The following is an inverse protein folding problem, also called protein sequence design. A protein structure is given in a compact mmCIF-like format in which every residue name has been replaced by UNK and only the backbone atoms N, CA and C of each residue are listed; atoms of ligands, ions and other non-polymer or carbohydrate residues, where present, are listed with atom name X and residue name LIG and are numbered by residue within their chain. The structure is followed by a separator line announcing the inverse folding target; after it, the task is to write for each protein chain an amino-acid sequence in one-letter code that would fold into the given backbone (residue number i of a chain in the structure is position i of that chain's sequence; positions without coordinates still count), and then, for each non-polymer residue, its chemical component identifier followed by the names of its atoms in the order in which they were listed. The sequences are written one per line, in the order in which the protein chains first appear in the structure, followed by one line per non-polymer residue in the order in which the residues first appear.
data_IF_309693521900
#
_entry.id   IF_309693521900
#
_cell.length_a   1.000
_cell.length_b   1.000
_cell.length_c   1.000
_cell.angle_alpha   90.00
_cell.angle_beta   90.00
_cell.angle_gamma   90.00
#
_symmetry.space_group_name_H-M   'P 1'
#
loop_
_entity.id
_entity.type
_entity.pdbx_description
1 polymer ?
#
# COMPACT_ATOMS: atom_id res chain seq x y z
N UNK A 1 -12.62 7.88 33.71
CA UNK A 1 -11.02 7.05 33.73
C UNK A 1 -10.34 6.69 32.65
N UNK A 2 -9.04 7.56 32.56
CA UNK A 2 -7.87 8.22 31.43
C UNK A 2 -7.49 6.36 31.21
N UNK A 3 -7.40 6.62 29.63
CA UNK A 3 -7.19 5.43 29.15
C UNK A 3 -5.28 5.31 28.79
N UNK A 4 -4.64 6.57 29.37
CA UNK A 4 -3.34 6.93 29.12
C UNK A 4 -2.56 5.39 30.39
N UNK A 5 -3.32 4.84 31.01
CA UNK A 5 -2.40 4.25 32.12
C UNK A 5 -2.67 2.64 31.94
N UNK A 6 -2.98 2.02 30.49
CA UNK A 6 -2.86 0.46 30.11
C UNK A 6 -1.69 0.14 30.10
N UNK A 7 -1.05 -0.19 31.52
CA UNK A 7 0.25 -1.03 31.47
C UNK A 7 0.22 -2.30 30.82
N UNK A 8 1.12 -2.16 29.72
CA UNK A 8 1.30 -3.20 28.88
C UNK A 8 1.95 -4.68 29.82
N UNK A 9 1.08 -5.46 31.06
CA UNK A 9 1.56 -6.40 31.65
C UNK A 9 1.51 -7.33 31.33
N UNK A 10 2.97 -7.49 30.96
CA UNK A 10 3.73 -8.82 29.88
C UNK A 10 4.15 -9.97 30.93
N UNK A 11 3.14 -11.15 31.20
CA UNK A 11 3.70 -12.20 32.03
C UNK A 11 5.11 -13.08 30.95
N UNK A 12 6.11 -13.34 31.99
CA UNK A 12 7.25 -13.72 31.92
C UNK A 12 7.17 -15.02 31.19
N UNK A 13 6.15 -15.73 30.40
CA UNK A 13 6.15 -16.59 29.44
C UNK A 13 5.09 -16.23 28.21
N UNK A 14 4.67 -15.17 28.43
CA UNK A 14 4.24 -14.37 27.11
C UNK A 14 4.72 -13.73 25.99
N UNK A 15 6.20 -14.48 25.38
CA UNK A 15 6.95 -14.18 24.70
C UNK A 15 6.75 -12.98 23.45
N UNK A 16 6.77 -11.97 23.60
CA UNK A 16 6.48 -10.78 23.06
C UNK A 16 6.65 -11.79 21.72
N UNK A 17 5.77 -12.45 20.92
CA UNK A 17 6.31 -12.90 19.47
C UNK A 17 6.84 -11.35 18.64
N UNK A 18 7.89 -10.92 18.54
CA UNK A 18 8.51 -10.11 17.73
C UNK A 18 8.41 -11.11 16.44
N UNK A 19 7.42 -10.76 15.74
CA UNK A 19 7.19 -11.22 14.57
C UNK A 19 8.07 -10.66 13.19
N UNK A 20 9.21 -11.11 13.02
CA UNK A 20 9.92 -10.13 11.87
C UNK A 20 9.14 -11.04 10.70
N UNK A 21 8.13 -9.80 10.17
CA UNK A 21 7.92 -10.25 8.89
C UNK A 21 8.47 -8.99 7.79
N UNK A 22 10.35 -9.38 7.90
CA UNK A 22 10.86 -8.80 6.67
C UNK A 22 10.48 -9.88 5.51
N UNK A 23 10.48 -8.95 4.26
CA UNK A 23 10.27 -10.16 3.34
C UNK A 23 10.69 -11.27 3.11
N UNK A 24 11.87 -11.34 3.12
CA UNK A 24 12.82 -12.89 3.47
C UNK A 24 12.41 -13.78 4.37
N UNK A 25 11.93 -12.96 5.90
CA UNK A 25 10.62 -14.67 6.51
C UNK A 25 9.67 -14.67 5.88
N UNK A 26 9.10 -13.92 5.42
CA UNK A 26 8.21 -14.03 4.79
C UNK A 26 8.14 -15.13 3.61
N UNK A 27 8.40 -14.96 2.82
CA UNK A 27 8.58 -15.82 1.39
C UNK A 27 9.55 -17.03 1.95
N UNK A 28 10.24 -16.91 2.70
CA UNK A 28 10.93 -18.05 2.85
C UNK A 28 10.40 -19.30 3.97
N UNK A 29 8.98 -19.01 4.67
CA UNK A 29 8.10 -19.07 5.46
C UNK A 29 7.41 -19.97 4.50
N UNK A 30 7.05 -19.55 3.20
CA UNK A 30 6.10 -20.49 2.73
C UNK A 30 6.68 -21.89 2.35
N UNK A 31 5.84 -22.52 2.84
CA UNK A 31 5.77 -24.46 2.67
C UNK A 31 5.93 -24.57 0.91
N UNK A 32 6.32 -25.43 0.69
CA UNK A 32 6.51 -26.03 -0.88
C UNK A 32 5.41 -26.42 -1.21
N UNK A 33 4.73 -27.12 -0.40
CA UNK A 33 3.09 -27.40 -0.92
C UNK A 33 2.27 -26.41 -0.93
N UNK A 34 2.73 -25.20 -0.67
CA UNK A 34 1.59 -23.79 -0.89
C UNK A 34 2.32 -22.97 -1.82
N UNK A 35 3.24 -23.38 -2.38
CA UNK A 35 4.04 -22.63 -3.54
C UNK A 35 5.32 -22.57 -3.15
N UNK A 36 6.16 -21.37 -4.50
CA UNK A 36 7.62 -21.64 -3.79
C UNK A 36 7.91 -19.94 -3.83
N UNK A 37 8.76 -20.14 -2.64
CA UNK A 37 9.06 -18.49 -2.14
C UNK A 37 9.60 -17.86 -2.53
N UNK A 38 10.92 -18.38 -3.60
CA UNK A 38 11.76 -17.80 -4.49
C UNK A 38 10.96 -17.32 -5.50
N UNK A 39 9.81 -18.12 -6.22
CA UNK A 39 8.71 -17.72 -7.25
C UNK A 39 8.11 -16.64 -6.72
N UNK A 40 7.69 -16.41 -5.58
CA UNK A 40 6.78 -15.73 -4.99
C UNK A 40 7.26 -14.25 -4.59
N UNK A 41 8.56 -14.23 -4.40
CA UNK A 41 9.27 -13.42 -3.97
C UNK A 41 9.64 -12.55 -5.78
N UNK A 42 10.09 -13.69 -6.68
CA UNK A 42 10.07 -12.74 -7.96
C UNK A 42 8.72 -12.15 -8.43
N UNK A 43 7.48 -12.90 -8.47
CA UNK A 43 6.42 -12.28 -9.03
C UNK A 43 5.90 -10.85 -7.73
N UNK A 44 6.27 -11.17 -6.76
CA UNK A 44 6.03 -9.85 -5.61
C UNK A 44 7.26 -8.48 -5.94
N UNK A 45 8.26 -8.69 -6.51
CA UNK A 45 9.25 -7.69 -6.93
C UNK A 45 8.86 -6.76 -8.49
N UNK A 46 8.68 -8.57 -9.07
CA UNK A 46 8.17 -7.40 -10.12
C UNK A 46 6.93 -6.50 -10.52
N UNK A 47 6.09 -6.32 -9.31
CA UNK A 47 5.06 -5.42 -8.98
C UNK A 47 3.59 -6.10 -9.42
N UNK A 48 3.74 -7.73 -9.68
CA UNK A 48 2.57 -8.20 -9.46
C UNK A 48 2.35 -9.29 -8.36
N UNK A 49 2.35 -8.66 -7.43
CA UNK A 49 1.97 -9.05 -5.98
C UNK A 49 1.37 -9.34 -5.95
N UNK A 50 0.09 -10.50 -5.09
CA UNK A 50 -1.13 -10.82 -4.46
C UNK A 50 -2.22 -9.75 -4.43
N UNK A 51 -1.68 -8.75 -3.86
CA UNK A 51 -2.29 -7.31 -3.36
C UNK A 51 -3.21 -7.08 -4.61
N UNK A 52 -1.70 -6.83 -5.63
CA UNK A 52 -2.31 -5.85 -7.35
C UNK A 52 -3.15 -7.43 -8.07
N UNK A 53 -2.73 -8.65 -7.77
CA UNK A 53 -3.44 -9.56 -8.48
C UNK A 53 -5.25 -9.26 -8.08
N UNK A 54 -5.36 -9.59 -6.62
CA UNK A 54 -7.10 -9.24 -6.01
C UNK A 54 -7.24 -7.75 -6.57
N UNK A 55 -6.85 -7.04 -6.62
CA UNK A 55 -6.79 -5.31 -6.96
C UNK A 55 -7.94 -6.01 -8.36
N UNK A 56 -7.06 -6.37 -9.41
CA UNK A 56 -7.13 -6.38 -10.56
C UNK A 56 -8.61 -6.99 -11.02
N UNK A 57 -8.57 -8.31 -10.22
CA UNK A 57 -9.86 -8.76 -10.23
C UNK A 57 -10.56 -8.21 -9.52
N UNK A 58 -11.12 -7.77 -8.86
CA UNK A 58 -12.10 -6.87 -7.99
C UNK A 58 -12.24 -5.75 -8.95
N UNK A 59 -11.45 -4.64 -9.60
CA UNK A 59 -11.58 -4.27 -10.70
C UNK A 59 -13.08 -4.67 -11.64
N UNK A 60 -12.45 -6.02 -12.44
CA UNK A 60 -13.13 -6.73 -13.25
C UNK A 60 -14.28 -6.81 -13.02
N UNK A 61 -14.46 -7.37 -11.67
CA UNK A 61 -15.69 -8.14 -11.05
C UNK A 61 -16.47 -6.96 -10.54
N UNK A 62 -16.44 -5.59 -10.60
CA UNK A 62 -17.03 -4.48 -10.57
C UNK A 62 -17.02 -3.84 -11.82
N UNK A 63 -16.76 -4.06 -12.80
CA UNK A 63 -17.03 -3.51 -14.26
C UNK A 63 -18.19 -4.27 -14.71
N UNK A 64 -17.78 -5.86 -14.37
CA UNK A 64 -18.92 -6.95 -14.90
C UNK A 64 -20.23 -6.11 -14.06
N UNK A 65 -20.18 -6.24 -12.60
CA UNK A 65 -21.17 -5.86 -11.81
C UNK A 65 -22.40 -4.91 -12.33
N UNK A 66 -21.35 -3.81 -13.00
CA UNK A 66 -21.74 -2.65 -13.08
C UNK A 66 -22.62 -2.67 -14.41
N UNK A 67 -22.40 -3.50 -15.56
CA UNK A 67 -22.68 -3.77 -16.98
C UNK A 67 -23.81 -4.42 -16.90
N UNK A 68 -24.29 -5.71 -15.55
CA UNK A 68 -25.01 -6.56 -15.96
C UNK A 68 -26.28 -6.22 -15.08
N UNK A 69 -25.99 -4.93 -14.63
CA UNK A 69 -27.46 -4.35 -13.62
C UNK A 69 -27.85 -5.51 -12.49
N UNK A 70 -26.73 -6.26 -11.94
CA UNK A 70 -27.37 -7.45 -10.81
C UNK A 70 -28.08 -6.46 -10.14
N UNK A 71 -29.34 -7.25 -9.24
CA UNK A 71 -30.12 -6.91 -8.22
C UNK A 71 -29.03 -5.85 -6.95
N UNK A 72 -29.76 -4.96 -6.77
CA UNK A 72 -28.79 -4.16 -5.67
C UNK A 72 -28.87 -4.61 -4.32
N UNK A 73 -28.36 -6.06 -4.46
CA UNK A 73 -28.41 -6.71 -3.55
C UNK A 73 -27.37 -6.01 -1.78
N UNK A 74 -27.42 -6.39 -1.05
CA UNK A 74 -27.06 -5.76 0.24
C UNK A 74 -25.04 -5.99 -0.17
N UNK A 75 -25.26 -7.37 -0.49
CA UNK A 75 -23.72 -7.82 -0.91
C UNK A 75 -23.16 -7.14 -2.30
N UNK A 76 -24.04 -6.78 -2.89
CA UNK A 76 -23.21 -5.63 -3.73
C UNK A 76 -22.96 -4.93 -3.58
N UNK A 77 -23.64 -4.14 -2.23
CA UNK A 77 -23.56 -3.04 -2.19
C UNK A 77 -22.29 -2.57 -1.42
N UNK A 78 -22.44 -3.85 -0.53
CA UNK A 78 -20.94 -4.04 0.32
C UNK A 78 -19.58 -3.82 -0.22
N UNK A 79 -19.41 -4.70 -1.15
CA UNK A 79 -18.77 -4.90 -2.32
C UNK A 79 -17.98 -3.68 -2.76
N UNK A 80 -19.47 -2.51 -3.38
CA UNK A 80 -19.02 -1.18 -4.01
C UNK A 80 -18.75 -0.50 -2.92
N UNK A 81 -19.21 -0.29 -1.79
CA UNK A 81 -18.35 0.55 -0.76
C UNK A 81 -17.14 0.13 -0.47
N UNK A 82 -16.52 -1.04 -0.40
CA UNK A 82 -15.39 -2.21 -0.13
C UNK A 82 -14.61 -0.87 -1.14
N UNK A 83 -14.65 -1.48 -2.53
CA UNK A 83 -14.02 -0.58 -3.43
C UNK A 83 -13.57 0.69 -3.35
N UNK A 84 -14.85 1.39 -3.09
CA UNK A 84 -14.70 2.77 -2.84
C UNK A 84 -13.67 3.40 -1.67
N UNK A 85 -13.44 2.90 -0.70
CA UNK A 85 -12.83 2.63 0.72
C UNK A 85 -10.94 2.11 0.32
N UNK A 86 -11.32 1.43 -0.33
CA UNK A 86 -9.88 0.77 -0.72
C UNK A 86 -9.21 2.05 -1.91
N UNK A 87 -10.04 2.12 -2.75
CA UNK A 87 -9.60 3.56 -3.39
C UNK A 87 -8.97 4.91 -2.74
N UNK A 88 -10.12 5.32 -2.07
CA UNK A 88 -9.90 6.29 -0.74
C UNK A 88 -8.57 6.18 -0.24
N UNK A 89 -8.09 4.86 0.08
CA UNK A 89 -7.08 4.81 1.09
C UNK A 89 -5.76 5.03 -0.18
N UNK A 90 -5.84 3.86 -1.35
CA UNK A 90 -4.87 4.73 -2.61
C UNK A 90 -4.61 6.35 -2.55
N UNK A 91 -5.60 6.59 -2.84
CA UNK A 91 -5.37 7.79 -3.13
C UNK A 91 -4.67 8.79 -1.99
N UNK A 92 -5.14 8.51 -1.14
CA UNK A 92 -4.49 9.38 0.53
C UNK A 92 -3.36 9.09 0.57
N UNK A 93 -3.14 7.58 0.34
CA UNK A 93 -1.65 6.97 0.47
C UNK A 93 -0.69 8.10 -0.61
N UNK A 94 -0.93 8.41 -1.97
CA UNK A 94 -0.56 8.44 -3.16
C UNK A 94 -0.24 10.50 -3.18
N UNK A 95 -1.19 10.81 -2.24
CA UNK A 95 -0.98 12.02 -2.65
C UNK A 95 -0.54 11.86 -0.84
N UNK A 96 -0.29 11.56 -0.17
CA UNK A 96 0.71 12.05 1.13
C UNK A 96 2.04 12.00 0.95
N UNK A 97 2.14 11.21 -0.40
CA UNK A 97 3.83 11.11 -0.84
C UNK A 97 4.32 12.32 -1.76
N UNK A 98 3.06 13.24 -3.03
CA UNK A 98 3.03 14.00 -3.45
C UNK A 98 3.24 15.46 -1.94
N UNK A 99 1.86 15.43 -1.17
CA UNK A 99 2.40 16.44 -0.46
C UNK A 99 4.08 16.63 0.71
N UNK A 100 4.27 15.23 0.65
CA UNK A 100 5.58 14.92 1.49
C UNK A 100 6.91 15.39 0.50
N UNK A 101 6.78 14.84 -0.74
CA UNK A 101 7.64 15.63 -2.34
C UNK A 101 7.64 17.86 -1.96
N UNK A 102 6.35 17.91 -2.23
CA UNK A 102 5.87 19.57 -2.40
C UNK A 102 6.45 19.51 -0.52
N UNK A 103 6.52 19.61 0.54
CA UNK A 103 7.32 19.92 1.54
C UNK A 103 8.65 20.13 2.04
N UNK A 104 9.28 19.22 1.01
CA UNK A 104 11.05 19.06 0.78
C UNK A 104 10.85 20.02 -0.45
N UNK A 105 10.19 20.04 -1.10
CA UNK A 105 10.89 21.27 -1.91
C UNK A 105 10.56 22.57 -1.81
N UNK A 106 9.58 22.63 -0.94
CA UNK A 106 9.65 23.97 -0.48
C UNK A 106 10.32 24.35 0.98
N UNK A 107 10.94 23.27 1.37
CA UNK A 107 12.14 23.60 2.99
C UNK A 107 13.24 23.94 1.89
N UNK A 108 13.29 23.55 0.41
CA UNK A 108 14.67 23.07 -0.24
C UNK A 108 14.39 24.65 -0.88
N UNK A 109 13.10 25.75 -1.19
CA UNK A 109 13.12 26.75 -1.55
C UNK A 109 13.63 27.82 -0.64
N UNK A 110 13.19 27.65 0.51
CA UNK A 110 13.22 28.98 1.65
C UNK A 110 15.17 28.28 2.00
N UNK A 111 15.80 27.35 2.10
CA UNK A 111 17.36 26.70 2.53
C UNK A 111 18.34 26.77 1.35
N UNK A 112 17.88 26.23 0.32
CA UNK A 112 18.50 26.06 -0.89
C UNK A 112 18.01 26.49 -2.01
N UNK A 113 17.90 27.43 -2.53
CA UNK A 113 16.92 27.92 -3.94
C UNK A 113 17.61 27.39 -5.12
N UNK A 114 19.59 27.17 -4.87
CA UNK A 114 20.12 26.34 -6.00
C UNK A 114 20.11 25.11 -6.68
N UNK A 115 19.89 24.45 -4.90
CA UNK A 115 20.14 22.99 -5.16
C UNK A 115 18.81 22.55 -5.82
N UNK A 116 17.27 23.47 -5.03
CA UNK A 116 15.66 23.28 -5.51
C UNK A 116 15.97 23.30 -7.60
N UNK A 117 16.27 24.46 -7.78
CA UNK A 117 16.66 24.82 -8.82
C UNK A 117 17.33 23.67 -9.97
N UNK A 118 18.22 23.22 -9.68
CA UNK A 118 19.33 22.08 -10.31
C UNK A 118 18.12 21.04 -10.22
N UNK A 119 17.69 20.62 -9.14
CA UNK A 119 16.37 19.74 -8.93
C UNK A 119 15.46 19.38 -10.07
N UNK A 120 14.59 20.62 -10.28
CA UNK A 120 13.72 20.80 -11.25
C UNK A 120 13.95 20.64 -12.69
N UNK A 121 14.97 21.20 -12.96
CA UNK A 121 15.92 21.52 -13.98
C UNK A 121 16.28 19.78 -14.81
N UNK A 122 16.61 18.86 -13.66
CA UNK A 122 17.35 17.44 -14.01
C UNK A 122 15.59 16.62 -14.37
N UNK A 123 14.76 16.94 -13.30
CA UNK A 123 13.17 15.75 -13.41
C UNK A 123 12.25 16.78 -14.78
N UNK A 124 12.23 17.91 -14.97
CA UNK A 124 11.53 18.62 -15.88
C UNK A 124 12.29 17.60 -17.32
N UNK A 125 13.48 17.72 -17.70
CA UNK A 125 14.50 17.40 -18.92
C UNK A 125 13.86 15.42 -18.70
N UNK A 126 13.29 14.96 -17.86
CA UNK A 126 13.09 13.46 -17.81
C UNK A 126 12.04 13.34 -18.31
N UNK A 127 10.89 14.04 -17.80
CA UNK A 127 9.50 14.03 -18.34
C UNK A 127 8.84 14.52 -19.57
N UNK A 128 9.71 14.93 -20.29
CA UNK A 128 9.43 15.14 -21.47
C UNK A 128 10.18 14.42 -22.41
N UNK A 129 10.09 13.05 -22.14
CA UNK A 129 10.77 11.98 -22.67
C UNK A 129 9.55 10.89 -22.24
#
# INVERSE_FOLDING_TARGET
MNPWFASNFNFPLSGSVNQDLSPEYFFNAIKKENGNGDIEKAIFNSGASYGRQIGIISDVLYEIITQIQLPNSTEVQKFKQLQENINKIKDLKHNGLEQHAESILDKLKESDPKTLNKLLKKYQSQAAK
#
